data_IF_711525548473
#
_entry.id   IF_711525548473
#
_cell.length_a   1.000
_cell.length_b   1.000
_cell.length_c   1.000
_cell.angle_alpha   90.00
_cell.angle_beta   90.00
_cell.angle_gamma   90.00
#
_symmetry.space_group_name_H-M   'P 1'
#
loop_
_entity.id
_entity.type
_entity.pdbx_description
1 polymer ?
#
# COMPACT_ATOMS: atom_id res chain seq x y z
N UNK A 1 -33.10 -4.34 -0.10
CA UNK A 1 -34.27 -4.98 -0.86
C UNK A 1 -34.32 -5.92 -2.33
N UNK A 2 -33.16 -5.97 -2.67
CA UNK A 2 -32.56 -6.79 -3.26
C UNK A 2 -31.56 -8.54 -2.78
N UNK A 3 -31.23 -8.03 -1.98
CA UNK A 3 -30.48 -9.34 -0.71
C UNK A 3 -29.13 -9.24 -1.55
N UNK A 4 -28.81 -7.95 -1.62
CA UNK A 4 -27.53 -7.87 -1.63
C UNK A 4 -25.86 -7.54 -0.94
N UNK A 5 -26.87 -7.21 0.07
CA UNK A 5 -26.04 -6.22 0.98
C UNK A 5 -26.58 -7.64 2.34
N UNK A 6 -25.24 -8.52 1.95
CA UNK A 6 -25.50 -9.67 2.63
C UNK A 6 -24.91 -10.06 3.55
N UNK A 7 -23.92 -8.71 4.31
CA UNK A 7 -23.54 -8.59 5.38
C UNK A 7 -23.96 -7.47 6.27
N UNK A 8 -24.19 -6.54 5.15
CA UNK A 8 -24.90 -5.32 6.12
C UNK A 8 -25.26 -4.13 5.57
N UNK A 9 -25.48 -3.58 5.87
CA UNK A 9 -25.44 -1.97 4.63
C UNK A 9 -24.26 -0.98 5.70
N UNK A 10 -23.57 -0.83 4.56
CA UNK A 10 -22.93 0.33 4.87
C UNK A 10 -22.75 1.71 5.31
N UNK A 11 -22.42 2.36 5.87
CA UNK A 11 -22.59 3.86 6.55
C UNK A 11 -23.08 4.88 5.34
N UNK A 12 -24.01 5.79 5.51
CA UNK A 12 -24.54 6.55 4.51
C UNK A 12 -23.92 7.02 3.53
N UNK A 13 -22.65 7.13 3.90
CA UNK A 13 -21.69 8.46 3.51
C UNK A 13 -20.80 7.56 2.73
N UNK A 14 -20.11 6.44 2.44
CA UNK A 14 -19.39 5.09 2.10
C UNK A 14 -20.46 4.23 1.34
N UNK A 15 -20.15 4.16 -0.04
CA UNK A 15 -21.24 3.37 -0.94
C UNK A 15 -19.75 2.08 -1.13
N UNK A 16 -18.56 2.17 -0.93
CA UNK A 16 -17.61 0.91 -1.13
C UNK A 16 -18.03 -0.38 -1.10
N UNK A 17 -18.35 -0.57 0.47
CA UNK A 17 -18.97 -2.07 -0.06
C UNK A 17 -20.28 -2.09 0.27
N UNK A 18 -21.03 -1.56 -0.15
CA UNK A 18 -21.98 -1.88 -0.73
C UNK A 18 -22.20 -2.42 -2.62
N UNK A 19 -21.12 -2.04 -3.41
CA UNK A 19 -20.81 -2.18 -4.36
C UNK A 19 -19.50 -3.59 -4.60
N UNK A 20 -18.87 -3.36 -3.23
CA UNK A 20 -18.42 -4.84 -3.13
C UNK A 20 -18.98 -5.97 -2.87
N UNK A 21 -20.19 -5.78 -1.99
CA UNK A 21 -21.28 -6.85 -1.90
C UNK A 21 -22.41 -7.47 -3.02
N UNK A 22 -22.33 -6.19 -3.81
CA UNK A 22 -22.99 -6.56 -4.85
C UNK A 22 -22.11 -7.07 -5.84
N UNK A 23 -21.24 -7.07 -6.06
CA UNK A 23 -19.99 -7.89 -7.14
C UNK A 23 -20.01 -9.27 -6.43
N UNK A 24 -19.49 -9.22 -4.99
CA UNK A 24 -19.94 -11.38 -4.73
C UNK A 24 -21.23 -11.65 -5.01
N UNK A 25 -22.42 -11.05 -4.87
CA UNK A 25 -23.84 -11.74 -5.08
C UNK A 25 -23.78 -11.67 -6.40
N UNK A 26 -23.36 -11.04 -7.08
CA UNK A 26 -23.21 -11.20 -9.10
C UNK A 26 -21.87 -12.09 -9.47
N UNK A 27 -21.27 -12.75 -8.66
CA UNK A 27 -20.17 -13.88 -8.86
C UNK A 27 -20.80 -15.66 -9.32
N UNK A 28 -20.35 -15.78 -10.30
CA UNK A 28 -20.81 -16.99 -10.97
C UNK A 28 -20.60 -18.19 -9.81
N UNK A 29 -21.71 -18.64 -9.18
CA UNK A 29 -21.28 -20.18 -8.40
C UNK A 29 -20.20 -20.89 -9.25
N UNK A 30 -19.03 -21.06 -8.03
CA UNK A 30 -17.74 -22.37 -7.92
C UNK A 30 -16.93 -21.63 -9.04
N UNK A 31 -16.84 -20.59 -9.81
CA UNK A 31 -15.82 -19.73 -10.65
C UNK A 31 -15.76 -18.11 -10.58
N UNK A 32 -16.84 -17.74 -10.27
CA UNK A 32 -16.44 -16.47 -9.90
C UNK A 32 -15.07 -15.78 -9.37
N UNK A 33 -14.76 -14.66 -10.30
CA UNK A 33 -13.76 -13.95 -9.60
C UNK A 33 -14.24 -12.63 -10.00
N UNK A 34 -13.10 -11.70 -8.77
CA UNK A 34 -13.68 -10.62 -8.72
C UNK A 34 -12.33 -9.89 -8.43
N UNK A 35 -11.94 -8.49 -9.55
CA UNK A 35 -10.61 -7.49 -9.30
C UNK A 35 -11.86 -6.51 -8.83
N UNK A 36 -11.48 -5.63 -7.69
CA UNK A 36 -12.10 -4.16 -7.45
C UNK A 36 -10.91 -3.27 -7.07
N UNK A 37 -10.76 -1.98 -7.40
CA UNK A 37 -10.08 -1.08 -7.03
C UNK A 37 -10.79 -0.42 -6.21
N UNK A 38 -10.30 0.21 -5.42
CA UNK A 38 -10.70 0.57 -3.92
C UNK A 38 -9.82 1.89 -3.48
N UNK A 39 -10.37 3.09 -2.49
CA UNK A 39 -9.32 3.57 -1.62
C UNK A 39 -8.94 2.84 -0.64
N UNK A 40 -7.35 3.05 -0.22
CA UNK A 40 -7.23 1.97 1.13
C UNK A 40 -7.90 2.40 2.24
N UNK A 41 -8.53 3.03 2.45
CA UNK A 41 -9.14 3.35 3.97
C UNK A 41 -10.34 1.86 3.79
N UNK A 42 -10.47 1.16 2.46
CA UNK A 42 -12.06 0.42 3.02
C UNK A 42 -10.55 -0.93 3.60
N UNK A 43 -10.01 -0.88 3.59
CA UNK A 43 -9.00 -2.27 4.52
C UNK A 43 -8.81 -2.30 6.11
N UNK A 44 -9.06 -0.73 6.35
CA UNK A 44 -9.25 -0.68 8.09
C UNK A 44 -9.78 0.34 8.52
N UNK A 45 -10.89 0.92 7.37
CA UNK A 45 -12.08 1.43 8.12
C UNK A 45 -13.30 0.75 9.66
N UNK A 46 -13.42 1.04 10.81
CA UNK A 46 -14.11 0.83 11.83
C UNK A 46 -15.59 0.76 11.30
N UNK A 47 -16.21 0.58 12.64
CA UNK A 47 -17.80 0.61 12.34
C UNK A 47 -18.52 -0.01 11.66
N UNK A 48 -19.68 0.10 10.88
CA UNK A 48 -20.67 -0.54 10.10
C UNK A 48 -19.63 -1.25 8.54
N UNK A 49 -18.57 -0.84 8.23
CA UNK A 49 -17.53 -1.57 7.80
C UNK A 49 -16.19 -2.06 7.49
N UNK A 50 -16.28 -1.89 9.06
CA UNK A 50 -15.03 -2.96 9.66
C UNK A 50 -16.17 -3.93 9.95
N UNK A 51 -17.66 -4.43 10.14
CA UNK A 51 -18.27 -5.87 10.83
C UNK A 51 -18.21 -6.09 9.70
N UNK A 52 -18.72 -5.31 7.97
CA UNK A 52 -18.93 -6.25 6.72
C UNK A 52 -17.20 -6.36 6.16
N UNK A 53 -16.50 -5.99 6.57
CA UNK A 53 -15.04 -6.88 6.06
C UNK A 53 -14.63 -7.82 6.95
N UNK A 54 -15.08 -8.03 8.48
CA UNK A 54 -15.16 -9.03 8.85
C UNK A 54 -15.91 -10.12 8.45
N UNK A 55 -16.60 -10.03 8.40
CA UNK A 55 -17.85 -11.15 7.14
C UNK A 55 -17.07 -11.26 5.91
N UNK A 56 -16.65 -10.55 5.42
CA UNK A 56 -16.05 -10.64 3.32
C UNK A 56 -14.75 -11.63 4.22
N UNK A 57 -13.95 -10.95 5.35
CA UNK A 57 -12.78 -11.89 5.30
C UNK A 57 -13.03 -13.47 6.08
N UNK A 58 -14.34 -13.92 6.91
CA UNK A 58 -14.61 -14.94 7.63
C UNK A 58 -15.17 -15.58 5.94
N UNK A 59 -16.09 -15.18 5.06
CA UNK A 59 -16.01 -16.08 4.31
C UNK A 59 -15.14 -16.62 3.26
N UNK A 60 -13.44 -16.42 3.46
CA UNK A 60 -12.77 -16.80 2.86
C UNK A 60 -12.37 -16.60 1.23
N UNK A 61 -13.23 -16.08 0.78
CA UNK A 61 -13.27 -14.84 -0.70
C UNK A 61 -12.02 -14.20 -0.76
N UNK A 62 -11.84 -13.70 0.05
CA UNK A 62 -10.02 -12.82 -0.42
C UNK A 62 -9.01 -13.36 -0.81
N UNK A 63 -8.76 -13.70 -1.95
CA UNK A 63 -7.41 -13.78 -2.45
C UNK A 63 -6.23 -13.62 -2.44
N UNK A 64 -6.36 -11.96 -2.82
CA UNK A 64 -5.40 -11.44 -2.48
C UNK A 64 -5.73 -9.87 -1.80
N UNK A 65 -4.93 -9.20 -1.62
CA UNK A 65 -5.28 -7.36 -1.44
C UNK A 65 -3.27 -6.87 -1.82
N UNK A 66 -3.75 -5.98 -3.03
CA UNK A 66 -2.41 -4.82 -3.35
C UNK A 66 -2.76 -3.83 -3.05
N UNK A 67 -1.73 -2.95 -2.11
CA UNK A 67 -1.65 -1.89 -1.78
C UNK A 67 -1.11 -1.25 -2.95
N UNK A 68 -1.96 0.24 -3.65
CA UNK A 68 -1.00 0.76 -4.63
C UNK A 68 -0.31 2.30 -4.01
N UNK A 69 0.70 2.45 -4.87
CA UNK A 69 1.31 3.89 -4.71
C UNK A 69 0.19 5.08 -4.88
N UNK A 70 0.35 6.13 -3.93
CA UNK A 70 -0.86 7.60 -4.27
C UNK A 70 -0.02 8.03 -5.60
N UNK A 71 -1.14 8.88 -6.11
CA UNK A 71 -0.80 9.66 -7.20
C UNK A 71 -0.69 8.24 -8.69
N UNK A 72 -1.65 6.96 -8.65
CA UNK A 72 -1.46 6.47 -9.71
C UNK A 72 -2.56 6.75 -10.83
N UNK A 73 -3.34 7.23 -9.77
CA UNK A 73 -4.92 7.87 -10.43
C UNK A 73 -4.87 9.19 -10.54
N UNK A 74 -5.55 9.77 -11.98
CA UNK A 74 -6.25 11.07 -12.47
C UNK A 74 -7.10 11.58 -11.53
N UNK A 75 -6.06 12.60 -11.15
CA UNK A 75 -6.82 13.89 -10.09
C UNK A 75 -7.10 13.75 -8.69
N UNK A 76 -6.70 12.59 -8.51
CA UNK A 76 -6.11 12.22 -6.72
C UNK A 76 -5.03 11.81 -6.31
N UNK A 77 -4.07 12.19 -5.23
CA UNK A 77 -3.39 12.02 -4.64
C UNK A 77 -3.59 10.07 -3.17
N UNK A 78 -4.79 9.89 -3.59
CA UNK A 78 -5.14 9.14 -2.46
C UNK A 78 -4.57 7.67 -2.90
N UNK A 79 -3.73 7.25 -1.65
CA UNK A 79 -3.63 5.58 -2.56
C UNK A 79 -4.67 4.77 -2.44
N UNK A 80 -5.00 3.92 -3.52
CA UNK A 80 -6.05 3.05 -3.93
C UNK A 80 -5.23 1.52 -3.04
N UNK A 81 -5.73 0.38 -3.11
CA UNK A 81 -5.82 -0.88 -3.12
C UNK A 81 -6.61 -1.90 -4.33
N UNK A 82 -6.36 -2.77 -4.72
CA UNK A 82 -6.69 -3.83 -5.52
C UNK A 82 -7.26 -5.30 -4.46
N UNK A 83 -8.36 -5.33 -4.54
CA UNK A 83 -8.72 -6.73 -3.75
C UNK A 83 -9.12 -7.78 -4.60
N UNK A 84 -8.64 -8.98 -4.85
CA UNK A 84 -9.08 -10.16 -5.73
C UNK A 84 -9.97 -10.85 -4.69
N UNK A 85 -11.04 -11.34 -4.95
CA UNK A 85 -12.07 -12.33 -4.49
C UNK A 85 -12.14 -13.43 -5.42
N UNK A 86 -11.96 -14.48 -5.02
CA UNK A 86 -12.22 -15.75 -5.50
C UNK A 86 -13.10 -16.65 -5.00
N UNK A 87 -13.91 -17.38 -5.71
CA UNK A 87 -15.07 -18.24 -4.98
C UNK A 87 -14.53 -19.63 -5.10
N UNK A 88 -13.67 -19.83 -5.63
CA UNK A 88 -12.93 -20.99 -5.90
C UNK A 88 -11.93 -21.01 -5.97
N UNK A 89 -11.10 -20.92 -4.95
CA UNK A 89 -9.68 -20.97 -4.28
C UNK A 89 -8.88 -22.63 -4.40
N UNK A 90 -7.66 -22.01 -4.89
CA UNK A 90 -6.85 -23.73 -4.81
C UNK A 90 -7.21 -23.93 -2.98
N UNK A 91 -6.59 -25.60 -2.85
CA UNK A 91 -6.42 -25.72 -1.96
C UNK A 91 -5.51 -24.98 -0.47
N UNK A 92 -4.57 -24.82 -1.35
CA UNK A 92 -3.06 -24.17 -0.81
C UNK A 92 -3.52 -22.75 -0.64
N UNK A 93 -4.75 -22.18 -0.99
CA UNK A 93 -4.95 -20.46 -0.61
C UNK A 93 -6.04 -20.35 0.63
N UNK A 94 -6.53 -21.48 0.29
CA UNK A 94 -7.87 -21.39 1.49
C UNK A 94 -7.29 -21.23 3.10
N UNK A 95 -8.11 -20.72 3.39
CA UNK A 95 -7.99 -19.81 4.92
C UNK A 95 -6.86 -18.75 4.78
N UNK A 96 -6.09 -18.69 3.61
CA UNK A 96 -5.28 -17.37 3.34
C UNK A 96 -5.39 -16.43 2.74
N UNK A 97 -4.50 -15.18 2.67
CA UNK A 97 -4.80 -14.14 1.83
C UNK A 97 -3.55 -13.95 1.45
N UNK A 98 -2.70 -13.39 0.54
CA UNK A 98 -1.86 -12.54 -0.27
C UNK A 98 -1.93 -10.99 0.00
N UNK A 99 -0.94 -10.49 0.60
CA UNK A 99 -0.72 -9.19 1.00
C UNK A 99 -0.18 -8.40 0.20
N UNK A 100 -0.35 -8.01 -0.45
CA UNK A 100 0.91 -7.43 -1.59
C UNK A 100 1.20 -5.94 -1.28
N UNK A 101 2.52 -5.50 -0.69
CA UNK A 101 2.98 -3.83 -0.69
C UNK A 101 3.36 -3.99 -2.26
N UNK A 102 2.96 -2.84 -3.03
CA UNK A 102 3.20 -1.96 -4.90
C UNK A 102 3.31 -0.64 -4.27
N UNK A 103 3.31 -0.05 -2.84
CA UNK A 103 3.42 1.14 -2.47
C UNK A 103 4.85 1.92 -2.76
N UNK A 104 6.01 0.93 -3.19
CA UNK A 104 6.84 1.98 -3.63
C UNK A 104 6.99 0.79 -5.28
N UNK A 105 6.49 0.23 -5.63
CA UNK A 105 6.26 -0.26 -7.45
C UNK A 105 6.10 0.83 -8.04
N UNK A 106 6.27 1.68 -8.91
CA UNK A 106 6.32 2.52 -9.54
C UNK A 106 7.16 3.43 -10.64
N UNK A 107 6.76 3.77 -11.43
CA UNK A 107 8.08 4.85 -12.10
C UNK A 107 7.35 6.04 -11.84
N UNK A 108 7.86 7.22 -11.15
CA UNK A 108 7.88 8.51 -10.69
C UNK A 108 7.89 9.23 -12.32
N UNK A 109 6.71 10.04 -12.48
CA UNK A 109 7.13 11.00 -13.32
C UNK A 109 6.05 12.48 -13.26
N UNK A 110 6.61 13.62 -13.75
CA UNK A 110 6.50 14.92 -13.38
C UNK A 110 4.73 15.36 -13.14
N UNK A 111 4.00 14.28 -13.47
CA UNK A 111 2.66 14.84 -13.41
C UNK A 111 2.08 13.78 -12.62
N UNK A 112 1.90 12.64 -12.49
CA UNK A 112 1.87 11.66 -11.48
C UNK A 112 2.73 10.34 -11.62
N UNK A 113 2.55 9.32 -10.43
CA UNK A 113 2.72 8.38 -10.53
C UNK A 113 2.51 7.18 -11.42
N UNK A 114 2.99 6.28 -12.23
CA UNK A 114 2.63 5.87 -13.74
C UNK A 114 3.31 3.84 -12.97
N UNK A 115 2.51 2.96 -13.51
CA UNK A 115 2.59 1.87 -13.20
C UNK A 115 3.11 1.49 -15.25
N UNK A 116 4.07 1.11 -14.78
CA UNK A 116 4.88 0.98 -16.35
C UNK A 116 5.04 -0.66 -16.50
N UNK A 117 4.46 -1.55 -17.55
CA UNK A 117 5.07 -2.64 -17.64
C UNK A 117 5.57 -3.83 -16.45
N UNK A 118 6.65 -3.51 -16.82
CA UNK A 118 7.65 -3.97 -15.38
C UNK A 118 7.28 -4.18 -14.43
N UNK A 119 6.52 -3.07 -14.15
CA UNK A 119 5.83 -2.76 -12.43
C UNK A 119 4.88 -3.94 -12.48
N UNK A 120 4.05 -3.75 -13.01
CA UNK A 120 2.58 -4.40 -13.28
C UNK A 120 3.43 -6.08 -13.32
N UNK A 121 4.80 -6.74 -14.08
CA UNK A 121 5.16 -7.64 -14.15
C UNK A 121 5.24 -8.14 -12.79
N UNK A 122 5.74 -6.98 -12.14
CA UNK A 122 6.14 -7.42 -10.48
C UNK A 122 5.91 -7.53 -10.14
N UNK A 123 4.51 -6.83 -9.70
CA UNK A 123 3.20 -7.29 -9.04
C UNK A 123 2.20 -8.59 -8.77
N UNK A 124 2.19 -8.70 -10.42
CA UNK A 124 1.59 -10.07 -10.73
C UNK A 124 2.96 -11.14 -10.68
N UNK A 125 3.72 -11.20 -10.78
CA UNK A 125 4.52 -12.21 -10.26
C UNK A 125 4.41 -12.78 -8.57
N UNK A 126 4.68 -11.61 -7.71
CA UNK A 126 4.29 -11.75 -6.54
C UNK A 126 3.44 -12.17 -6.47
N UNK A 127 2.06 -11.70 -6.91
CA UNK A 127 0.43 -12.74 -6.91
C UNK A 127 0.73 -14.14 -7.11
N UNK A 128 1.45 -14.52 -8.53
CA UNK A 128 1.55 -15.64 -8.93
C UNK A 128 2.22 -16.54 -8.15
N UNK A 129 3.56 -16.33 -7.20
CA UNK A 129 4.00 -16.88 -6.99
C UNK A 129 3.66 -17.73 -5.53
N UNK A 130 3.09 -16.90 -5.23
CA UNK A 130 1.78 -16.90 -3.50
C UNK A 130 3.03 -17.10 -2.61
N UNK A 131 4.13 -16.38 -2.20
CA UNK A 131 4.98 -16.97 -1.44
C UNK A 131 5.20 -15.68 -0.75
N UNK A 132 5.98 -15.91 0.76
CA UNK A 132 6.14 -14.79 1.47
C UNK A 132 7.67 -13.83 0.96
N UNK A 133 7.72 -12.64 0.41
CA UNK A 133 8.91 -11.78 -0.65
C UNK A 133 8.97 -10.84 1.17
N UNK A 134 10.39 -10.26 1.18
CA UNK A 134 10.41 -9.33 2.52
C UNK A 134 10.21 -7.98 1.90
N UNK A 135 9.47 -7.13 2.60
CA UNK A 135 9.18 -6.06 2.41
C UNK A 135 8.41 -5.74 1.07
N UNK A 136 7.64 -6.77 0.20
CA UNK A 136 7.21 -7.14 -0.87
C UNK A 136 5.14 -7.82 -0.44
N UNK A 137 5.48 -9.10 -0.04
CA UNK A 137 4.52 -9.78 -0.57
C UNK A 137 4.52 -10.78 1.64
N UNK A 138 3.28 -10.83 1.49
CA UNK A 138 3.16 -11.92 2.77
C UNK A 138 1.83 -12.94 2.53
N UNK A 139 1.51 -13.97 2.85
CA UNK A 139 1.27 -14.93 3.08
C UNK A 139 0.54 -14.61 4.65
N UNK A 140 -0.72 -14.85 4.73
CA UNK A 140 -1.65 -14.06 6.04
C UNK A 140 -2.61 -15.11 6.22
N UNK A 141 -3.09 -16.11 7.30
CA UNK A 141 -3.75 -16.84 7.79
C UNK A 141 -5.30 -15.95 7.99
N UNK A 142 -6.27 -16.45 7.95
CA UNK A 142 -7.68 -15.56 8.56
C UNK A 142 -7.43 -15.68 9.95
N UNK A 143 -6.87 -16.36 10.61
CA UNK A 143 -6.95 -16.14 12.12
C UNK A 143 -5.88 -15.09 12.43
N UNK A 144 -4.94 -15.11 11.75
CA UNK A 144 -3.77 -13.92 12.04
C UNK A 144 -4.57 -12.31 11.92
N UNK A 145 -5.04 -12.16 10.60
CA UNK A 145 -6.27 -10.59 10.57
C UNK A 145 -7.16 -10.69 11.72
N UNK A 146 -7.82 -11.84 11.93
CA UNK A 146 -8.80 -12.21 13.22
C UNK A 146 -8.17 -11.23 14.43
N UNK A 147 -6.68 -11.63 14.65
CA UNK A 147 -6.05 -11.52 16.10
C UNK A 147 -5.42 -10.13 15.58
N UNK A 148 -4.87 -9.60 14.09
CA UNK A 148 -4.79 -8.09 14.19
C UNK A 148 -6.20 -7.03 14.25
N UNK A 149 -7.51 -7.74 15.08
CA UNK A 149 -8.70 -6.62 14.79
C UNK A 149 -9.44 -6.72 13.36
N UNK A 150 -9.09 -7.68 12.00
CA UNK A 150 -9.49 -7.79 11.00
C UNK A 150 -9.48 -6.29 10.01
N UNK A 151 -7.97 -5.82 10.67
CA UNK A 151 -7.64 -5.27 9.26
C UNK A 151 -7.06 -6.06 8.02
N UNK A 152 -7.04 -5.48 6.64
CA UNK A 152 -6.74 -5.71 5.75
C UNK A 152 -5.29 -5.04 5.48
N UNK A 153 -4.74 -3.82 6.02
CA UNK A 153 -3.72 -3.34 5.81
C UNK A 153 -2.52 -3.75 5.87
N UNK A 154 -1.87 -3.60 4.25
CA UNK A 154 -1.12 -4.70 4.07
C UNK A 154 0.13 -4.20 4.56
N UNK A 155 0.83 -3.14 5.45
CA UNK A 155 1.60 -2.65 6.25
C UNK A 155 1.84 -2.88 7.42
N UNK A 156 0.31 -3.39 8.00
CA UNK A 156 0.59 -4.28 9.46
C UNK A 156 1.15 -5.67 9.45
N UNK A 157 1.53 -6.10 8.19
CA UNK A 157 2.03 -7.77 8.27
C UNK A 157 3.21 -7.82 7.17
N UNK A 158 3.59 -6.38 6.84
CA UNK A 158 4.70 -6.69 6.06
C UNK A 158 5.98 -6.37 6.65
N UNK A 159 7.20 -7.18 7.15
CA UNK A 159 8.24 -6.72 7.58
C UNK A 159 9.16 -5.63 7.03
N UNK A 160 9.11 -4.82 7.52
CA UNK A 160 10.22 -3.93 7.01
C UNK A 160 11.97 -4.18 7.13
N UNK A 161 12.74 -4.43 6.31
CA UNK A 161 14.22 -4.40 6.63
C UNK A 161 14.38 -3.48 8.01
N UNK A 162 14.93 -4.12 8.85
CA UNK A 162 15.38 -3.27 10.40
C UNK A 162 16.25 -2.04 9.68
N UNK A 163 16.43 -0.94 9.19
CA UNK A 163 17.74 0.27 9.31
C UNK A 163 18.36 -0.27 10.37
N UNK A 164 19.73 -0.70 9.66
CA UNK A 164 20.90 -0.31 10.37
C UNK A 164 20.95 0.73 11.12
N UNK A 165 20.80 0.66 12.17
CA UNK A 165 20.77 1.75 13.38
C UNK A 165 22.32 2.42 13.25
N UNK A 166 22.42 3.11 12.86
CA UNK A 166 23.59 4.12 12.39
C UNK A 166 23.76 4.62 14.01
N UNK A 167 25.26 4.23 14.45
CA UNK A 167 25.43 4.57 15.91
C UNK A 167 25.24 5.84 16.01
N UNK A 168 25.08 6.59 16.71
CA UNK A 168 24.79 7.67 17.34
C UNK A 168 26.12 8.80 17.03
N UNK A 169 27.08 8.32 17.51
CA UNK A 169 28.70 8.64 17.07
C UNK A 169 29.12 8.86 15.56
N UNK A 170 28.33 7.57 14.52
CA UNK A 170 28.73 8.72 13.01
C UNK A 170 27.75 8.99 12.77
N UNK A 171 26.63 9.37 13.47
CA UNK A 171 25.42 10.20 12.89
C UNK A 171 26.18 11.78 13.41
N UNK A 172 26.41 11.59 14.59
CA UNK A 172 27.61 12.90 15.20
C UNK A 172 28.40 13.45 14.52
N UNK A 173 29.31 12.58 14.05
CA UNK A 173 30.70 13.13 13.10
C UNK A 173 29.83 13.35 11.39
N UNK A 174 29.10 12.43 10.88
CA UNK A 174 28.54 12.93 9.59
C UNK A 174 27.82 14.20 9.97
N UNK A 175 26.84 14.56 10.74
CA UNK A 175 26.47 15.98 11.09
C UNK A 175 27.74 17.22 11.26
N UNK A 176 28.96 16.98 11.57
CA UNK A 176 29.77 18.31 11.79
C UNK A 176 30.76 18.51 10.59
N UNK A 177 30.77 16.79 9.82
CA UNK A 177 31.70 16.82 8.15
C UNK A 177 30.65 17.60 7.40
N UNK A 178 29.29 17.68 7.46
CA UNK A 178 28.10 18.60 6.80
C UNK A 178 28.58 19.70 6.91
N UNK A 179 28.36 20.18 8.48
CA UNK A 179 28.49 21.62 8.31
C UNK A 179 29.73 22.35 7.88
N UNK A 180 30.64 21.26 8.66
CA UNK A 180 31.87 21.99 7.84
C UNK A 180 32.47 22.60 6.52
N UNK A 181 31.47 21.27 5.81
CA UNK A 181 31.37 21.71 4.03
C UNK A 181 30.17 22.45 3.68
N UNK A 182 29.01 22.96 4.45
CA UNK A 182 28.16 24.19 4.39
C UNK A 182 29.22 25.81 4.50
N UNK A 183 29.87 25.74 5.52
CA UNK A 183 30.43 26.54 5.76
C UNK A 183 32.14 26.95 4.55
N UNK A 184 32.90 25.74 4.31
CA UNK A 184 33.37 26.04 2.96
C UNK A 184 32.76 26.56 1.98
N UNK A 185 30.95 25.99 1.43
CA UNK A 185 30.50 26.60 0.42
C UNK A 185 30.13 27.85 0.49
N UNK A 186 29.57 28.08 1.61
CA UNK A 186 29.59 29.89 1.87
C UNK A 186 30.39 30.65 1.55
N UNK A 187 31.55 30.64 2.31
CA UNK A 187 32.79 31.62 2.10
C UNK A 187 33.55 31.60 0.88
N UNK A 188 32.91 30.24 -0.12
CA UNK A 188 33.47 30.69 -1.42
C UNK A 188 32.65 30.74 -2.21
N UNK A 189 31.07 30.79 -2.02
CA UNK A 189 30.08 31.54 -2.14
C UNK A 189 30.42 33.40 -2.01
N UNK A 190 30.79 33.83 -0.83
CA UNK A 190 31.30 35.01 -0.54
C UNK A 190 32.29 35.66 -1.45
N UNK A 191 33.32 34.80 -0.99
CA UNK A 191 34.34 35.26 -2.57
C UNK A 191 34.07 35.93 -3.96
N UNK A 192 33.45 34.80 -4.16
CA UNK A 192 33.16 34.54 -5.62
C UNK A 192 32.00 36.12 -5.84
N UNK A 193 31.42 36.38 -4.98
CA UNK A 193 30.26 37.47 -4.99
C UNK A 193 31.09 38.77 -4.89
N UNK A 194 31.89 38.80 -3.88
CA UNK A 194 33.14 39.79 -3.43
C UNK A 194 34.21 40.49 -4.84
N UNK A 195 34.28 39.20 -5.65
CA UNK A 195 35.09 39.59 -7.17
C UNK A 195 34.15 40.21 -8.07
N UNK A 196 32.98 39.33 -8.33
CA UNK A 196 31.63 39.44 -9.38
C UNK A 196 31.37 41.26 -8.58
N UNK A 197 32.08 41.80 -7.71
CA UNK A 197 31.11 43.28 -7.60
C UNK A 197 29.94 43.32 -6.96
N UNK A 198 29.98 41.96 -6.60
CA UNK A 198 28.15 42.34 -5.69
C UNK A 198 27.36 42.37 -4.87
N UNK A 199 29.45 42.11 -3.64
CA UNK A 199 29.02 42.39 -2.16
C UNK A 199 30.87 43.06 -2.12
N UNK A 200 30.56 44.08 -1.29
CA UNK A 200 31.27 44.55 -0.59
C UNK A 200 32.20 43.71 0.36
N UNK A 201 33.26 43.88 0.79
CA UNK A 201 34.44 44.04 1.64
C UNK A 201 34.13 44.74 2.90
N UNK A 202 33.42 43.50 3.74
CA UNK A 202 33.34 44.33 5.35
C UNK A 202 34.36 43.27 6.30
#
# INVERSE_FOLDING_TARGET
KYGRNIWGCPSDSNADFAWLQHMVKSMKPMEGKVAVVLPQGVLFHSGKEGDIREQLIKSDLIEAVIALAGGVFYGTGVSACIIFLNNHKQAEHKGKVCLIDATKIYTPKRAQNEMEEKDIQEVYKLYQDYQDVVEKCKIVTIGEIDEAGNTLAVNTYIEKKKQEVVPPAVVRENYFTALENVKKAEAKMRTLLIEGGYLNEQ
#
